data_IF_349335132797
#
_entry.id   IF_349335132797
#
_cell.length_a   1.000
_cell.length_b   1.000
_cell.length_c   1.000
_cell.angle_alpha   90.00
_cell.angle_beta   90.00
_cell.angle_gamma   90.00
#
_symmetry.space_group_name_H-M   'P 1'
#
loop_
_entity.id
_entity.type
_entity.pdbx_description
1 polymer ?
#
# COMPACT_ATOMS: atom_id res chain seq x y z
N UNK A 1 13.07 -10.89 4.89
CA UNK A 1 11.72 -10.15 4.22
C UNK A 1 13.14 -10.32 2.54
N UNK A 2 12.17 -10.37 1.59
CA UNK A 2 12.26 -11.05 0.70
C UNK A 2 11.73 -9.72 -0.20
N UNK A 3 12.80 -8.96 -1.39
CA UNK A 3 12.29 -8.38 -2.16
C UNK A 3 12.48 -7.98 -3.85
N UNK A 4 11.28 -7.75 -4.44
CA UNK A 4 11.10 -8.29 -6.01
C UNK A 4 11.17 -7.00 -6.26
N UNK A 5 11.87 -6.63 -7.41
CA UNK A 5 11.48 -5.33 -8.38
C UNK A 5 10.71 -5.82 -9.11
N UNK A 6 9.72 -5.33 -9.56
CA UNK A 6 8.18 -5.23 -10.57
C UNK A 6 8.67 -5.25 -12.18
N UNK A 7 8.06 -5.92 -12.99
CA UNK A 7 8.37 -5.44 -13.83
C UNK A 7 7.71 -4.04 -14.59
N UNK A 8 8.50 -2.85 -15.18
CA UNK A 8 8.02 -1.89 -15.64
C UNK A 8 6.88 -1.32 -16.04
N UNK A 9 6.33 -2.32 -16.76
CA UNK A 9 5.03 -2.42 -17.36
C UNK A 9 4.15 -3.58 -16.85
N UNK A 10 4.04 -3.63 -15.31
CA UNK A 10 3.13 -4.23 -14.85
C UNK A 10 1.67 -3.48 -15.30
N UNK A 11 0.26 -3.44 -15.94
CA UNK A 11 -0.89 -3.36 -16.19
C UNK A 11 -1.66 -2.42 -14.80
N UNK A 12 -1.54 -3.23 -13.88
CA UNK A 12 -1.98 -2.67 -12.53
C UNK A 12 -1.58 -2.51 -11.19
N UNK A 13 -0.13 -2.84 -11.22
CA UNK A 13 0.81 -2.59 -10.15
C UNK A 13 1.74 -1.08 -10.71
N UNK A 14 1.04 -0.55 -11.35
CA UNK A 14 2.22 0.84 -11.56
C UNK A 14 1.82 2.11 -11.34
N UNK A 15 3.08 3.04 -11.32
CA UNK A 15 3.22 4.01 -10.48
C UNK A 15 1.87 5.23 -10.57
N UNK A 16 1.29 4.68 -11.76
CA UNK A 16 -0.20 5.82 -12.17
C UNK A 16 -1.14 5.29 -11.20
N UNK A 17 -1.50 3.98 -11.39
CA UNK A 17 -2.23 3.68 -10.61
C UNK A 17 -2.44 3.25 -8.62
N UNK A 18 -1.15 3.10 -7.87
CA UNK A 18 -0.19 3.43 -6.73
C UNK A 18 -0.62 4.55 -6.24
N UNK A 19 0.01 6.08 -7.18
CA UNK A 19 -0.94 7.01 -6.67
C UNK A 19 -2.54 7.62 -6.78
N UNK A 20 -3.02 6.66 -7.55
CA UNK A 20 -4.32 7.23 -7.25
C UNK A 20 -4.97 6.57 -5.98
N UNK A 21 -4.59 5.03 -5.56
CA UNK A 21 -4.71 4.51 -4.85
C UNK A 21 -4.43 5.58 -3.36
N UNK A 22 -3.27 5.61 -3.59
CA UNK A 22 -2.42 6.94 -2.23
C UNK A 22 -3.34 7.94 -2.21
N UNK A 23 -3.37 8.52 -2.96
CA UNK A 23 -4.47 10.05 -2.99
C UNK A 23 -5.95 9.65 -2.79
N UNK A 24 -6.27 8.86 -2.76
CA UNK A 24 -7.83 8.30 -2.64
C UNK A 24 -7.73 8.00 -0.93
N UNK A 25 -6.64 7.30 -0.05
CA UNK A 25 -6.71 7.59 1.16
C UNK A 25 -6.34 8.25 1.69
N UNK A 26 -5.48 9.28 1.37
CA UNK A 26 -4.70 10.21 2.24
C UNK A 26 -6.47 11.24 2.10
N UNK A 27 -7.27 11.34 1.29
CA UNK A 27 -8.03 12.18 1.26
C UNK A 27 -9.18 12.04 1.72
N UNK A 28 -9.94 10.63 1.42
CA UNK A 28 -10.99 10.37 2.11
C UNK A 28 -10.84 8.89 2.84
N UNK A 29 -9.77 8.01 2.99
CA UNK A 29 -9.29 7.31 4.26
C UNK A 29 -9.89 7.75 5.40
N UNK A 30 -9.41 6.50 6.12
CA UNK A 30 -9.78 6.34 8.19
C UNK A 30 -8.56 6.61 8.70
N UNK A 31 -8.47 6.38 9.61
CA UNK A 31 -7.04 6.15 10.41
C UNK A 31 -7.13 4.57 11.56
N UNK A 32 -6.35 3.66 10.76
CA UNK A 32 -6.81 2.73 11.51
C UNK A 32 -4.78 2.09 12.10
N UNK A 33 -5.09 0.98 12.45
CA UNK A 33 -3.40 0.60 13.37
C UNK A 33 -3.52 -0.65 12.29
N UNK A 34 -2.74 -1.28 12.02
CA UNK A 34 -2.85 -3.19 11.02
C UNK A 34 -1.57 -3.81 11.68
N UNK A 35 -0.52 -3.25 12.50
CA UNK A 35 0.57 -3.97 13.45
C UNK A 35 0.95 -3.46 14.30
N UNK A 36 2.28 -3.56 14.91
CA UNK A 36 2.80 -2.70 16.11
C UNK A 36 3.88 -2.01 15.51
N UNK A 37 3.67 -1.06 14.28
CA UNK A 37 4.95 -0.41 13.59
C UNK A 37 4.82 0.93 13.64
N UNK A 38 3.40 1.41 13.64
CA UNK A 38 3.23 2.61 13.48
C UNK A 38 1.78 2.82 13.62
N UNK A 39 1.15 3.67 14.42
CA UNK A 39 0.03 4.06 14.52
C UNK A 39 -0.70 4.96 13.74
N UNK A 40 -1.82 4.90 13.79
CA UNK A 40 -3.02 5.96 13.06
C UNK A 40 -2.91 6.15 11.30
N UNK A 41 -1.85 5.09 10.90
CA UNK A 41 -1.85 4.65 9.01
C UNK A 41 -3.25 5.41 8.39
N UNK A 42 -3.40 6.21 7.44
CA UNK A 42 -4.11 6.21 6.67
C UNK A 42 -4.45 4.98 5.91
N UNK A 43 -5.33 4.55 6.14
CA UNK A 43 -6.31 3.43 5.49
C UNK A 43 -7.76 3.41 4.81
N UNK A 44 -7.70 1.96 4.24
CA UNK A 44 -9.24 2.24 3.58
C UNK A 44 -9.51 0.98 3.28
N UNK A 45 -10.52 0.59 3.78
CA UNK A 45 -11.55 -0.56 4.06
C UNK A 45 -12.28 -0.57 2.73
N UNK A 46 -11.93 -1.37 1.93
CA UNK A 46 -12.78 -1.79 0.61
C UNK A 46 -13.13 -3.76 0.79
N UNK A 47 -13.79 -4.02 1.55
CA UNK A 47 -13.77 -5.49 1.74
C UNK A 47 -14.29 -5.94 0.52
N UNK A 48 -13.41 -7.56 0.41
CA UNK A 48 -12.67 -8.19 2.17
C UNK A 48 -11.19 -7.28 1.73
N UNK A 49 -11.02 -6.61 1.23
CA UNK A 49 -9.45 -5.71 1.04
C UNK A 49 -9.39 -4.92 2.15
N UNK A 50 -8.21 -4.59 2.83
CA UNK A 50 -7.76 -3.08 3.25
C UNK A 50 -6.43 -2.66 3.19
N UNK A 51 -6.33 -1.37 2.62
CA UNK A 51 -5.61 -1.14 2.42
C UNK A 51 -4.91 0.13 3.71
N UNK A 52 -3.60 0.35 3.68
CA UNK A 52 -2.81 1.02 4.70
C UNK A 52 -1.74 1.63 3.73
N UNK A 53 -1.23 2.84 4.66
CA UNK A 53 -0.27 3.59 4.25
C UNK A 53 0.60 3.75 4.69
N UNK A 54 2.08 3.30 4.89
CA UNK A 54 3.23 3.55 5.82
C UNK A 54 3.73 4.40 5.56
N UNK A 55 4.46 5.12 6.39
CA UNK A 55 5.26 6.86 6.26
C UNK A 55 6.98 6.18 5.99
N UNK A 56 7.04 6.85 4.60
CA UNK A 56 8.53 6.86 4.14
C UNK A 56 9.34 6.59 5.38
N UNK A 57 10.61 5.94 4.93
CA UNK A 57 11.89 6.33 6.14
C UNK A 57 12.07 7.27 6.34
N UNK A 58 12.36 8.13 7.25
CA UNK A 58 12.51 9.65 7.57
C UNK A 58 13.88 10.08 7.08
N UNK A 59 13.94 11.23 7.43
CA UNK A 59 15.51 11.82 7.49
C UNK A 59 16.69 10.82 8.05
N UNK A 60 17.48 10.28 7.28
CA UNK A 60 18.85 9.42 7.93
C UNK A 60 17.80 7.59 8.36
N UNK A 61 16.80 7.37 7.72
CA UNK A 61 16.38 6.25 7.44
C UNK A 61 15.60 5.35 8.62
N UNK A 62 15.44 6.50 9.87
CA UNK A 62 14.67 6.36 10.97
C UNK A 62 13.22 5.89 11.05
N UNK A 63 13.27 4.61 10.81
CA UNK A 63 11.60 3.76 10.85
C UNK A 63 10.55 4.08 11.42
N UNK A 64 11.26 4.97 12.28
CA UNK A 64 9.66 5.34 13.74
C UNK A 64 9.57 6.98 13.17
N UNK A 65 10.80 7.67 13.11
CA UNK A 65 10.43 9.45 13.22
C UNK A 65 9.21 9.64 12.96
N UNK A 66 8.27 9.23 12.03
CA UNK A 66 6.79 9.40 12.16
C UNK A 66 5.85 8.76 12.83
N UNK A 67 6.17 7.48 13.55
CA UNK A 67 5.59 6.70 14.59
C UNK A 67 3.60 7.07 13.87
N UNK A 68 3.30 8.02 14.62
CA UNK A 68 2.24 8.64 14.18
C UNK A 68 1.71 8.64 13.02
N UNK A 69 1.77 8.48 11.77
CA UNK A 69 1.38 8.91 10.90
C UNK A 69 1.00 10.41 9.97
N UNK A 70 1.75 11.42 10.68
CA UNK A 70 1.37 12.97 10.11
C UNK A 70 1.79 13.10 8.78
N UNK A 71 0.38 13.60 8.21
CA UNK A 71 1.19 13.48 6.66
C UNK A 71 1.85 15.15 6.79
N UNK A 72 2.04 15.88 7.63
CA UNK A 72 2.89 17.33 7.70
C UNK A 72 4.37 17.12 7.49
N UNK A 73 4.21 15.32 7.98
CA UNK A 73 5.81 15.39 8.55
C UNK A 73 6.58 14.78 7.53
N UNK A 74 5.94 13.94 7.06
CA UNK A 74 6.88 13.23 5.62
C UNK A 74 5.61 12.23 4.41
N UNK A 75 6.29 11.82 3.82
CA UNK A 75 5.28 11.19 2.55
C UNK A 75 4.58 9.91 2.63
N UNK A 76 4.20 9.18 2.02
CA UNK A 76 3.27 7.98 1.68
C UNK A 76 3.40 7.20 1.03
N UNK A 77 4.78 6.47 0.57
CA UNK A 77 5.04 5.58 -0.73
C UNK A 77 5.29 3.99 -0.44
N UNK A 78 4.77 3.61 1.02
CA UNK A 78 4.55 2.52 0.97
C UNK A 78 3.12 2.09 1.28
N UNK A 79 2.63 1.18 0.86
CA UNK A 79 1.18 0.48 0.48
C UNK A 79 1.38 -0.77 0.83
N UNK A 80 0.27 -0.48 1.91
CA UNK A 80 0.13 -2.74 2.65
C UNK A 80 -1.43 -2.99 2.18
N UNK A 81 -1.24 -4.31 1.58
CA UNK A 81 -2.76 -4.82 1.49
C UNK A 81 -2.87 -5.82 2.08
N UNK A 82 -3.97 -6.08 2.74
CA UNK A 82 -4.78 -7.17 3.80
C UNK A 82 -5.87 -7.75 3.13
N UNK A 83 -6.24 -9.02 3.12
CA UNK A 83 -7.40 -9.61 3.49
C UNK A 83 -8.05 -9.67 4.45
N UNK A 84 -9.58 -9.65 4.70
CA UNK A 84 -10.00 -9.63 5.88
C UNK A 84 -9.67 -11.29 6.65
N UNK A 85 -9.82 -11.49 7.73
CA UNK A 85 -9.26 -12.76 8.36
C UNK A 85 -7.70 -13.52 7.73
N UNK A 86 -7.21 -12.99 6.63
CA UNK A 86 -6.02 -13.48 6.60
C UNK A 86 -5.00 -12.61 6.92
N UNK A 87 -3.66 -13.09 7.44
CA UNK A 87 -2.64 -12.40 8.37
C UNK A 87 -1.62 -11.41 6.52
N UNK A 88 -1.17 -10.26 6.79
CA UNK A 88 -0.81 -9.62 6.20
C UNK A 88 0.91 -10.33 5.42
N UNK A 89 0.42 -10.02 4.27
CA UNK A 89 1.12 -10.88 2.99
C UNK A 89 2.45 -10.23 2.73
N UNK A 90 2.11 -8.66 2.41
CA UNK A 90 3.49 -7.87 2.17
C UNK A 90 2.96 -6.56 2.00
N UNK A 91 4.23 -5.70 1.28
CA UNK A 91 4.19 -4.16 1.14
C UNK A 91 4.44 -4.16 -0.68
N UNK A 92 4.12 -2.51 -1.32
CA UNK A 92 4.60 -2.24 -2.37
C UNK A 92 5.07 -0.77 -2.12
N UNK A 93 6.27 -0.32 -2.15
CA UNK A 93 7.06 0.76 -2.32
C UNK A 93 7.41 1.28 -3.66
N UNK A 94 6.97 2.55 -3.46
CA UNK A 94 6.60 3.28 -5.10
C UNK A 94 6.95 4.22 -4.79
N UNK A 95 7.84 4.85 -4.39
CA UNK A 95 8.49 5.91 -4.26
C UNK A 95 8.98 6.81 -6.00
N UNK A 96 8.91 7.96 -5.59
CA UNK A 96 8.81 9.13 -7.15
C UNK A 96 9.95 8.56 -8.16
N UNK A 97 11.21 8.53 -7.71
CA UNK A 97 12.15 8.11 -8.02
C UNK A 97 13.16 6.39 -8.17
N UNK A 98 12.14 5.63 -7.79
CA UNK A 98 12.79 4.39 -7.84
C UNK A 98 11.70 3.55 -8.48
N UNK A 99 12.43 2.28 -8.48
CA UNK A 99 11.87 0.87 -9.17
C UNK A 99 10.39 0.66 -7.99
N UNK A 100 9.32 -0.12 -8.19
CA UNK A 100 8.33 -0.58 -7.30
C UNK A 100 9.06 -1.41 -6.78
N UNK A 101 9.09 -1.89 -5.75
CA UNK A 101 9.35 -2.94 -5.05
C UNK A 101 8.17 -3.64 -4.28
N UNK A 102 8.60 -4.74 -4.24
CA UNK A 102 7.43 -5.73 -3.61
C UNK A 102 8.25 -6.53 -2.26
N UNK A 103 7.53 -6.22 -1.14
CA UNK A 103 7.94 -6.88 -0.13
C UNK A 103 7.22 -7.96 1.04
N UNK A 104 7.72 -8.98 0.64
CA UNK A 104 6.76 -10.13 1.94
C UNK A 104 7.11 -9.97 3.42
N UNK A 105 5.74 -9.77 4.14
CA UNK A 105 6.04 -9.99 5.72
C UNK A 105 6.30 -11.48 6.10
N UNK A 106 6.77 -11.63 7.02
CA UNK A 106 7.24 -12.78 8.03
C UNK A 106 7.32 -14.09 7.16
N UNK A 107 8.24 -14.45 6.14
CA UNK A 107 8.50 -15.53 5.59
C UNK A 107 9.30 -15.99 6.10
N UNK A 108 10.18 -17.19 5.78
CA UNK A 108 11.28 -17.75 5.88
C UNK A 108 12.46 -17.05 5.04
N UNK A 109 13.41 -16.94 4.69
CA UNK A 109 14.11 -16.65 3.63
C UNK A 109 14.25 -16.84 2.09
N UNK A 110 13.99 -18.77 2.44
CA UNK A 110 13.16 -19.73 1.70
C UNK A 110 11.70 -19.87 0.93
N UNK A 111 11.31 -18.59 1.14
CA UNK A 111 9.79 -18.68 0.98
C UNK A 111 9.91 -18.84 -0.43
N UNK A 112 8.85 -19.68 -0.64
CA UNK A 112 8.62 -20.30 -2.39
C UNK A 112 8.38 -19.44 -3.08
N UNK A 113 8.45 -19.60 -4.26
CA UNK A 113 8.39 -18.78 -5.26
C UNK A 113 6.61 -18.71 -5.16
N UNK A 114 6.00 -19.80 -5.25
CA UNK A 114 4.42 -19.83 -5.15
C UNK A 114 3.85 -18.70 -4.33
N UNK A 115 4.29 -18.56 -2.84
CA UNK A 115 3.86 -17.87 -2.09
C UNK A 115 3.78 -16.31 -2.37
N UNK A 116 5.06 -16.06 -3.11
CA UNK A 116 5.32 -14.53 -3.77
C UNK A 116 4.44 -14.10 -4.68
N UNK A 117 4.04 -15.32 -5.25
CA UNK A 117 2.94 -14.92 -6.85
C UNK A 117 1.57 -15.20 -5.88
N UNK A 118 1.79 -16.25 -5.08
CA UNK A 118 -0.22 -15.83 -3.94
C UNK A 118 0.27 -14.27 -3.50
N UNK A 119 0.52 -13.72 -2.99
CA UNK A 119 0.87 -12.65 -2.65
C UNK A 119 0.75 -11.30 -3.53
N UNK A 120 1.23 -11.93 -4.52
CA UNK A 120 1.14 -11.00 -5.62
C UNK A 120 -0.19 -10.65 -6.79
N UNK A 121 -0.70 -11.96 -6.58
CA UNK A 121 -1.96 -12.02 -6.93
C UNK A 121 -3.06 -11.34 -5.72
N UNK A 122 -2.97 -11.28 -4.78
CA UNK A 122 -3.61 -10.58 -3.57
C UNK A 122 -4.05 -9.33 -3.83
N UNK A 123 -1.94 -8.61 -4.23
CA UNK A 123 -2.36 -7.24 -4.57
C UNK A 123 -2.87 -6.81 -5.72
N UNK A 124 -2.95 -7.69 -6.90
CA UNK A 124 -3.69 -7.45 -8.46
C UNK A 124 -4.77 -7.19 -8.57
N UNK A 125 -5.27 -7.88 -7.15
CA UNK A 125 -7.06 -8.52 -7.21
C UNK A 125 -7.59 -7.12 -6.34
N UNK A 126 -6.29 -6.98 -5.42
CA UNK A 126 -7.23 -5.34 -4.68
C UNK A 126 -6.87 -4.69 -5.55
N UNK A 127 -6.03 -3.99 -6.29
CA UNK A 127 -5.84 -3.15 -7.11
C UNK A 127 -7.02 -3.16 -8.61
N UNK A 128 -7.24 -4.31 -9.06
CA UNK A 128 -8.23 -3.92 -9.61
C UNK A 128 -9.85 -3.63 -8.93
N UNK A 129 -10.18 -3.54 -7.80
CA UNK A 129 -10.99 -4.05 -6.73
C UNK A 129 -11.31 -2.09 -6.69
N UNK A 130 -10.25 -2.03 -6.38
CA UNK A 130 -9.67 -0.13 -5.99
C UNK A 130 -9.88 0.45 -6.91
N UNK A 131 -9.57 0.00 -8.46
CA UNK A 131 -9.55 0.80 -9.59
C UNK A 131 -11.10 0.99 -9.74
N UNK A 132 -12.05 0.00 -9.69
CA UNK A 132 -13.34 0.07 -9.60
C UNK A 132 -14.29 0.58 -8.84
N UNK A 133 -13.73 0.77 -7.69
CA UNK A 133 -14.28 1.41 -6.55
C UNK A 133 -13.93 3.13 -6.96
N UNK A 134 -12.71 3.12 -7.47
CA UNK A 134 -12.60 4.71 -7.37
C UNK A 134 -13.29 5.40 -8.83
N UNK A 135 -13.29 4.44 -10.06
CA UNK A 135 -13.94 4.73 -11.45
C UNK A 135 -15.39 5.01 -10.89
N UNK A 136 -16.00 4.68 -10.13
CA UNK A 136 -17.49 4.20 -9.56
C UNK A 136 -18.01 5.41 -9.15
N UNK A 137 -16.86 6.27 -8.38
CA UNK A 137 -17.22 6.99 -7.43
C UNK A 137 -17.59 8.38 -8.06
N UNK A 138 -19.02 9.01 -7.92
CA UNK A 138 -19.57 10.25 -9.48
C UNK A 138 -18.24 11.37 -8.38
N UNK A 139 -17.66 12.20 -9.31
CA UNK A 139 -16.72 12.96 -9.11
C UNK A 139 -16.93 13.91 -8.61
N UNK A 140 -16.88 14.33 -6.96
CA UNK A 140 -16.92 15.16 -5.98
C UNK A 140 -17.42 16.40 -6.73
N UNK A 141 -18.75 17.07 -6.29
CA UNK A 141 -19.06 18.65 -6.65
C UNK A 141 -17.40 19.86 -6.41
N UNK A 142 -16.94 20.01 -7.45
CA UNK A 142 -16.12 21.02 -7.29
C UNK A 142 -16.87 22.44 -6.31
N UNK A 143 -17.15 22.40 -5.32
CA UNK A 143 -17.72 23.56 -4.90
C UNK A 143 -16.82 24.83 -5.65
N UNK A 144 -18.00 25.71 -5.82
CA UNK A 144 -17.96 27.13 -6.28
C UNK A 144 -18.01 28.39 -4.82
#
# INVERSE_FOLDING_TARGET
>A
MRVITLPAKDPLLNKVNLDRVKRHILALGERCTYGNKFNHNPCWMLPPYRFYLDPDPGPQGQAQWNINCDPARGDFNTLVVGVDGEPLTGAVDFRPNELIRFHTFNWPEQARHDETQRALAVFRRAFTAAREAIGDQPAAPRGE
#
